data_IF_655221523101
#
_entry.id   IF_655221523101
#
_cell.length_a   1.000
_cell.length_b   1.000
_cell.length_c   1.000
_cell.angle_alpha   90.00
_cell.angle_beta   90.00
_cell.angle_gamma   90.00
#
_symmetry.space_group_name_H-M   'P 1'
#
loop_
_entity.id
_entity.type
_entity.pdbx_description
1 polymer ?
#
# COMPACT_ATOMS: atom_id res chain seq x y z
N UNK A 1 2.67 -13.30 14.85
CA UNK A 1 2.43 -14.15 16.29
C UNK A 1 3.64 -13.87 17.01
N UNK A 2 3.97 -12.89 17.35
CA UNK A 2 4.51 -12.74 18.04
C UNK A 2 4.47 -12.68 19.59
N UNK A 3 5.50 -12.76 20.97
CA UNK A 3 4.96 -12.75 22.09
C UNK A 3 3.50 -11.46 22.89
N UNK A 4 4.08 -10.42 22.21
CA UNK A 4 2.89 -8.96 22.27
C UNK A 4 1.49 -9.19 22.17
N UNK A 5 1.25 -10.31 20.97
CA UNK A 5 -0.88 -10.25 21.07
C UNK A 5 -0.86 -10.94 22.44
N UNK A 6 -0.07 -11.95 23.03
CA UNK A 6 -0.26 -12.40 23.99
C UNK A 6 -0.52 -11.54 25.63
N UNK A 7 0.61 -10.96 25.76
CA UNK A 7 0.85 -10.20 27.26
C UNK A 7 -0.18 -8.95 27.10
N UNK A 8 -0.17 -7.97 25.53
CA UNK A 8 -0.47 -6.65 25.74
C UNK A 8 -2.26 -6.93 25.51
N UNK A 9 -3.08 -5.87 25.75
CA UNK A 9 -4.39 -5.50 26.02
C UNK A 9 -5.02 -6.71 26.64
N UNK A 10 -4.83 -7.16 27.41
CA UNK A 10 -5.22 -8.47 27.96
C UNK A 10 -5.46 -9.77 26.70
N UNK A 11 -5.36 -9.95 25.89
CA UNK A 11 -5.16 -10.71 24.51
C UNK A 11 -6.35 -10.52 23.77
N UNK A 12 -7.03 -9.20 23.97
CA UNK A 12 -7.79 -8.53 22.75
C UNK A 12 -7.14 -8.76 21.17
N UNK A 13 -5.80 -7.96 20.95
CA UNK A 13 -5.23 -8.70 19.95
C UNK A 13 -5.30 -9.71 19.25
N UNK A 14 -5.36 -10.86 19.91
CA UNK A 14 -5.70 -12.31 19.43
C UNK A 14 -7.26 -12.42 19.04
N UNK A 15 -7.76 -12.07 19.46
CA UNK A 15 -9.30 -12.19 19.20
C UNK A 15 -9.67 -11.09 17.55
N UNK A 16 -9.41 -10.06 17.91
CA UNK A 16 -9.04 -9.32 16.44
C UNK A 16 -8.35 -9.79 15.52
N UNK A 17 -7.27 -10.35 15.54
CA UNK A 17 -6.58 -10.95 14.42
C UNK A 17 -7.62 -12.47 14.07
N UNK A 18 -8.11 -13.02 15.41
CA UNK A 18 -9.31 -14.18 14.58
C UNK A 18 -10.58 -13.82 13.96
N UNK A 19 -10.88 -12.24 14.62
CA UNK A 19 -11.81 -12.01 13.78
C UNK A 19 -11.99 -11.98 12.48
N UNK A 20 -10.84 -10.90 12.03
CA UNK A 20 -10.09 -10.74 10.82
C UNK A 20 -9.93 -11.72 10.10
N UNK A 21 -9.38 -12.95 10.58
CA UNK A 21 -8.84 -13.96 9.73
C UNK A 21 -10.48 -14.97 9.18
N UNK A 22 -11.76 -14.61 10.56
CA UNK A 22 -12.47 -15.20 10.29
C UNK A 22 -13.87 -14.90 8.48
N UNK A 23 -13.25 -13.58 8.83
CA UNK A 23 -13.88 -12.34 7.67
C UNK A 23 -12.87 -13.02 6.23
N UNK A 24 -11.89 -12.71 6.25
CA UNK A 24 -11.35 -12.74 5.36
C UNK A 24 -11.55 -14.18 4.77
N UNK A 25 -11.21 -15.10 5.25
CA UNK A 25 -11.90 -16.74 4.91
C UNK A 25 -13.38 -16.70 4.64
N UNK A 26 -14.01 -16.56 5.19
CA UNK A 26 -15.19 -15.84 4.66
C UNK A 26 -15.71 -14.89 3.23
N UNK A 27 -15.27 -14.12 2.86
CA UNK A 27 -14.87 -13.20 2.16
C UNK A 27 -14.65 -14.05 0.66
N UNK A 28 -13.12 -14.60 1.33
CA UNK A 28 -12.33 -14.94 -0.24
C UNK A 28 -12.99 -16.82 -0.53
N UNK A 29 -13.97 -17.06 0.20
CA UNK A 29 -14.32 -18.54 -0.37
C UNK A 29 -15.84 -18.08 -0.80
N UNK A 30 -15.99 -16.67 -0.81
CA UNK A 30 -17.07 -16.72 -1.62
C UNK A 30 -16.52 -16.19 -3.40
N UNK A 31 -15.47 -16.02 -3.44
CA UNK A 31 -14.65 -16.29 -4.93
C UNK A 31 -14.10 -17.52 -5.15
N UNK A 32 -13.32 -18.30 -4.28
CA UNK A 32 -12.39 -18.80 -4.52
C UNK A 32 -12.84 -20.33 -3.59
N UNK A 33 -12.83 -21.23 -4.11
CA UNK A 33 -13.37 -23.09 -4.18
C UNK A 33 -12.75 -23.25 -3.20
N UNK A 34 -10.72 -23.05 -3.38
CA UNK A 34 -9.93 -23.48 -2.79
C UNK A 34 -9.22 -23.22 -0.87
N UNK A 35 -10.12 -21.91 -0.84
CA UNK A 35 -10.08 -21.76 0.45
C UNK A 35 -8.86 -20.48 0.89
N UNK A 36 -8.39 -20.43 2.20
CA UNK A 36 -6.99 -19.47 2.52
C UNK A 36 -6.10 -20.15 2.59
N UNK A 37 -4.92 -19.73 2.43
CA UNK A 37 -3.54 -20.31 3.27
C UNK A 37 -2.78 -19.31 4.28
N UNK A 38 -2.55 -19.82 5.40
CA UNK A 38 -2.47 -19.23 6.32
C UNK A 38 -0.84 -19.24 6.82
N UNK A 39 -0.11 -18.30 7.30
CA UNK A 39 1.38 -18.42 7.21
C UNK A 39 1.72 -17.51 8.87
N UNK A 40 1.97 -18.14 9.84
CA UNK A 40 2.58 -17.46 11.06
C UNK A 40 4.31 -17.18 10.60
N UNK A 41 5.01 -16.42 11.18
CA UNK A 41 5.77 -15.37 11.12
C UNK A 41 6.88 -16.20 12.08
N UNK A 42 6.48 -16.47 13.23
CA UNK A 42 7.55 -16.84 14.09
C UNK A 42 7.25 -18.85 14.43
N UNK A 43 6.83 -19.52 13.38
CA UNK A 43 6.02 -21.05 13.61
C UNK A 43 6.11 -21.30 12.07
N UNK A 44 5.79 -23.04 12.20
CA UNK A 44 5.60 -23.89 10.74
C UNK A 44 4.47 -24.60 11.08
N UNK A 45 3.26 -24.87 11.43
CA UNK A 45 2.41 -25.80 11.72
C UNK A 45 2.09 -26.87 10.55
N UNK A 46 2.19 -27.57 10.33
CA UNK A 46 1.49 -28.85 9.56
C UNK A 46 0.82 -28.35 8.36
N UNK A 47 1.23 -28.62 7.10
CA UNK A 47 0.00 -27.86 6.18
C UNK A 47 -0.97 -27.80 6.25
N UNK A 48 -1.76 -28.84 6.48
CA UNK A 48 -3.07 -29.37 6.70
C UNK A 48 -3.69 -28.58 7.65
N UNK A 49 -2.89 -28.21 8.16
CA UNK A 49 -3.74 -26.91 9.32
C UNK A 49 -3.74 -25.56 8.40
N UNK A 50 -2.93 -24.95 8.11
CA UNK A 50 -2.44 -24.01 7.52
C UNK A 50 -3.00 -23.91 5.80
N UNK A 51 -3.50 -24.75 5.48
CA UNK A 51 -4.16 -24.51 3.71
C UNK A 51 -5.29 -25.03 3.33
N UNK A 52 -5.91 -24.62 2.80
CA UNK A 52 -7.46 -25.07 2.12
C UNK A 52 -8.25 -24.90 3.24
N UNK A 53 -8.25 -23.25 3.98
CA UNK A 53 -8.81 -22.88 5.31
C UNK A 53 -10.23 -21.95 4.12
N UNK A 54 -11.03 -22.37 4.73
CA UNK A 54 -12.60 -22.33 4.37
C UNK A 54 -13.76 -22.07 5.44
N UNK A 55 -13.61 -22.33 6.66
CA UNK A 55 -14.59 -22.01 7.91
C UNK A 55 -14.36 -21.38 8.86
N UNK A 56 -14.69 -20.42 9.69
CA UNK A 56 -14.18 -19.99 10.96
C UNK A 56 -14.10 -20.72 11.42
N UNK A 57 -14.84 -22.26 11.82
CA UNK A 57 -14.37 -23.02 12.91
C UNK A 57 -13.10 -23.79 12.79
N UNK A 58 -12.62 -23.55 11.61
CA UNK A 58 -10.85 -24.16 10.71
C UNK A 58 -9.72 -23.07 11.79
N UNK A 59 -10.32 -21.68 11.76
CA UNK A 59 -9.79 -20.61 11.68
C UNK A 59 -9.49 -20.62 13.20
N UNK A 60 -10.72 -20.86 14.19
CA UNK A 60 -10.75 -20.81 15.50
C UNK A 60 -9.86 -21.67 16.54
N UNK A 61 -9.85 -23.41 15.51
CA UNK A 61 -8.94 -24.48 15.83
C UNK A 61 -7.62 -23.90 16.31
N UNK A 62 -7.16 -23.41 14.43
CA UNK A 62 -5.77 -22.99 14.42
C UNK A 62 -5.26 -22.23 15.22
N UNK A 63 -6.10 -20.81 14.92
CA UNK A 63 -5.52 -19.97 16.71
C UNK A 63 -5.57 -20.41 17.82
N UNK A 64 -6.30 -21.10 18.31
CA UNK A 64 -6.67 -20.93 20.09
C UNK A 64 -5.69 -22.65 20.25
N UNK A 65 -4.99 -23.90 18.88
CA UNK A 65 -3.99 -24.07 19.04
C UNK A 65 -2.68 -23.31 18.96
N UNK A 66 -2.76 -22.26 18.32
CA UNK A 66 -1.51 -21.55 18.14
C UNK A 66 -0.63 -20.78 19.12
N UNK A 67 0.42 -21.42 19.19
CA UNK A 67 1.72 -20.25 20.25
C UNK A 67 2.14 -18.98 19.99
N UNK A 68 1.73 -18.37 20.69
CA UNK A 68 1.53 -16.42 20.09
C UNK A 68 3.20 -16.18 21.08
N UNK A 69 4.30 -16.73 20.44
CA UNK A 69 5.95 -16.37 20.79
C UNK A 69 6.45 -15.51 19.87
N UNK A 70 7.68 -14.71 20.64
CA UNK A 70 9.22 -14.58 19.83
C UNK A 70 8.96 -13.04 19.38
N UNK A 71 9.83 -12.67 17.87
CA UNK A 71 9.66 -11.47 17.17
C UNK A 71 8.57 -10.96 16.65
N UNK A 72 8.49 -10.18 15.81
CA UNK A 72 8.00 -9.59 14.74
C UNK A 72 8.89 -9.46 13.37
N UNK A 73 9.84 -10.86 13.06
CA UNK A 73 9.97 -10.76 11.71
C UNK A 73 9.63 -10.61 10.46
N UNK A 74 8.55 -9.47 10.35
CA UNK A 74 7.83 -9.19 9.52
C UNK A 74 7.83 -9.18 7.53
N UNK A 75 9.26 -8.81 7.38
CA UNK A 75 9.76 -9.02 5.97
C UNK A 75 10.31 -9.85 5.84
N UNK A 76 10.93 -10.30 6.27
CA UNK A 76 11.91 -11.46 6.71
C UNK A 76 11.05 -13.07 6.28
N UNK A 77 9.89 -12.84 6.98
CA UNK A 77 9.32 -14.31 7.04
C UNK A 77 8.21 -14.03 5.45
N UNK A 78 8.04 -12.77 5.95
CA UNK A 78 7.06 -12.72 4.39
C UNK A 78 7.30 -12.92 3.01
N UNK A 79 9.26 -12.63 2.94
CA UNK A 79 10.05 -13.36 1.89
C UNK A 79 9.73 -14.36 2.17
N UNK A 80 10.34 -15.01 3.02
CA UNK A 80 10.50 -16.73 2.78
C UNK A 80 9.56 -17.08 3.00
N UNK A 81 8.42 -17.35 3.27
CA UNK A 81 7.45 -18.00 3.06
C UNK A 81 6.10 -17.64 2.42
N UNK A 82 5.97 -16.44 1.80
CA UNK A 82 5.05 -16.11 0.77
C UNK A 82 5.18 -16.03 -0.20
N UNK A 83 6.16 -15.12 -0.10
CA UNK A 83 6.76 -14.96 -1.77
C UNK A 83 7.40 -15.67 -2.61
N UNK A 84 8.99 -16.28 -1.70
CA UNK A 84 9.46 -17.18 -2.47
C UNK A 84 8.87 -18.55 -2.42
N UNK A 85 8.03 -18.67 -1.56
CA UNK A 85 7.46 -19.55 -0.71
C UNK A 85 6.32 -20.52 -2.22
N UNK A 86 5.33 -19.32 -2.47
CA UNK A 86 4.34 -19.51 -2.90
C UNK A 86 3.95 -18.75 -4.45
N UNK A 87 4.51 -17.56 -4.07
CA UNK A 87 4.80 -16.65 -5.39
C UNK A 87 5.27 -16.75 -6.28
N UNK A 88 6.56 -16.38 -6.18
CA UNK A 88 7.55 -16.96 -7.36
C UNK A 88 7.64 -18.16 -8.03
N UNK A 89 7.54 -19.20 -7.48
CA UNK A 89 7.33 -20.55 -7.50
C UNK A 89 5.93 -20.74 -8.45
N UNK A 90 5.04 -20.05 -8.62
CA UNK A 90 3.76 -20.24 -9.03
C UNK A 90 3.91 -19.14 -10.61
N UNK A 91 4.53 -18.16 -9.96
CA UNK A 91 4.87 -17.35 -11.54
C UNK A 91 6.01 -17.90 -12.40
N UNK A 92 7.41 -18.27 -11.98
CA UNK A 92 8.17 -19.01 -12.55
C UNK A 92 7.69 -20.34 -13.25
N UNK A 93 6.99 -20.73 -12.60
CA UNK A 93 6.43 -22.67 -13.22
C UNK A 93 5.53 -22.10 -14.28
N UNK A 94 4.88 -20.79 -14.63
CA UNK A 94 3.94 -20.28 -15.21
C UNK A 94 2.33 -20.96 -14.60
N UNK A 95 2.44 -21.70 -13.39
CA UNK A 95 1.03 -22.16 -12.55
C UNK A 95 0.02 -21.53 -11.84
N UNK A 96 0.53 -19.96 -11.70
CA UNK A 96 -0.32 -18.84 -11.29
C UNK A 96 -1.50 -18.27 -12.21
N UNK A 97 -2.44 -19.54 -11.57
CA UNK A 97 -4.06 -19.44 -12.03
C UNK A 97 -4.32 -18.41 -11.72
N UNK A 98 -4.41 -17.49 -10.65
CA UNK A 98 -5.05 -15.86 -10.36
C UNK A 98 -4.11 -15.25 -9.49
N UNK A 99 -4.15 -13.77 -9.57
CA UNK A 99 -3.61 -12.92 -8.55
C UNK A 99 -3.94 -13.21 -7.26
N UNK A 100 -2.42 -12.69 -6.63
CA UNK A 100 -2.56 -13.06 -5.14
C UNK A 100 -2.97 -11.92 -4.18
N UNK A 101 -3.69 -11.74 -3.60
CA UNK A 101 -3.67 -10.91 -2.14
C UNK A 101 -3.21 -11.44 -1.07
N UNK A 102 -2.19 -10.46 -0.33
CA UNK A 102 -1.52 -11.02 0.87
C UNK A 102 -1.72 -10.13 1.84
N UNK A 103 -3.01 -10.78 2.88
CA UNK A 103 -3.19 -9.64 4.09
C UNK A 103 -1.92 -10.33 5.01
N UNK A 104 -1.17 -9.71 5.56
CA UNK A 104 -0.31 -9.36 6.87
C UNK A 104 -1.00 -8.34 8.17
N UNK A 105 -1.45 -9.29 9.23
CA UNK A 105 -1.46 -9.06 10.14
C UNK A 105 -0.37 -8.61 11.28
N UNK A 106 -0.77 -8.04 11.80
CA UNK A 106 0.48 -7.38 12.74
C UNK A 106 -0.04 -6.56 14.24
N UNK A 107 0.76 -6.54 14.88
CA UNK A 107 0.48 -5.78 16.28
C UNK A 107 1.32 -4.53 17.13
N UNK A 108 2.26 -5.02 15.90
CA UNK A 108 4.10 -4.23 16.28
C UNK A 108 4.45 -4.48 14.87
N UNK A 109 5.38 -3.02 15.48
CA UNK A 109 6.45 -3.03 14.12
C UNK A 109 7.47 -3.89 13.99
N UNK A 110 8.47 -4.24 12.63
CA UNK A 110 9.03 -5.11 12.36
C UNK A 110 10.05 -5.23 13.37
N UNK A 111 10.67 -6.37 13.88
CA UNK A 111 11.70 -6.49 14.82
C UNK A 111 12.78 -7.73 14.39
N UNK A 112 13.87 -7.56 15.31
CA UNK A 112 14.93 -8.80 14.51
C UNK A 112 15.52 -8.89 13.00
N UNK A 113 15.21 -8.08 12.07
CA UNK A 113 15.58 -7.96 11.01
C UNK A 113 15.82 -6.56 11.00
N UNK A 114 16.26 -6.23 9.67
CA UNK A 114 16.81 -4.74 9.06
C UNK A 114 15.18 -4.08 8.98
N UNK A 115 15.36 -2.87 9.02
CA UNK A 115 14.24 -2.33 8.97
C UNK A 115 13.66 -1.69 7.62
N UNK A 116 14.49 -1.99 6.81
CA UNK A 116 14.26 -2.25 4.97
C UNK A 116 13.60 -3.44 4.38
N UNK A 117 13.48 -4.38 5.53
CA UNK A 117 12.79 -5.98 4.99
C UNK A 117 11.62 -5.61 4.63
N UNK A 118 10.23 -5.38 5.28
CA UNK A 118 9.56 -5.38 4.40
C UNK A 118 9.46 -4.65 2.77
N UNK A 119 9.80 -3.19 3.24
CA UNK A 119 10.04 -2.60 1.82
C UNK A 119 10.80 -3.23 0.09
N UNK A 120 11.76 -3.53 1.00
CA UNK A 120 12.75 -4.81 -0.12
C UNK A 120 11.95 -5.83 -0.62
N UNK A 121 11.07 -6.70 0.52
CA UNK A 121 10.36 -7.70 0.25
C UNK A 121 9.06 -7.35 -0.55
N UNK A 122 8.49 -6.10 -0.32
CA UNK A 122 7.59 -5.89 -1.51
C UNK A 122 7.71 -5.59 -3.07
N UNK A 123 9.38 -4.36 -2.77
CA UNK A 123 9.78 -4.18 -4.12
C UNK A 123 9.86 -5.63 -4.72
N UNK A 124 10.62 -6.59 -4.21
CA UNK A 124 10.79 -7.54 -4.84
C UNK A 124 9.68 -8.67 -5.49
N UNK A 125 8.88 -9.07 -5.02
CA UNK A 125 7.90 -9.15 -5.37
C UNK A 125 7.03 -8.88 -6.33
N UNK A 126 7.26 -7.54 -6.53
CA UNK A 126 6.41 -6.72 -7.41
C UNK A 126 7.25 -6.47 -8.69
N UNK A 127 8.57 -6.74 -8.56
CA UNK A 127 9.47 -7.30 -9.78
C UNK A 127 9.03 -8.60 -10.44
N UNK A 128 9.27 -9.66 -9.31
CA UNK A 128 9.12 -10.72 -9.90
C UNK A 128 7.38 -11.19 -10.44
N UNK A 129 6.56 -10.58 -10.00
CA UNK A 129 4.85 -10.44 -10.44
C UNK A 129 5.12 -10.01 -11.95
N UNK A 130 5.81 -9.04 -12.38
CA UNK A 130 6.15 -8.28 -13.60
C UNK A 130 6.49 -9.19 -14.71
N UNK A 131 6.80 -10.09 -14.15
CA UNK A 131 6.70 -11.69 -15.30
C UNK A 131 6.18 -12.27 -15.53
N UNK A 132 4.85 -12.51 -14.38
CA UNK A 132 3.75 -13.18 -15.17
C UNK A 132 2.66 -12.71 -15.99
N UNK A 133 1.82 -13.38 -16.49
CA UNK A 133 0.69 -13.04 -17.43
C UNK A 133 -0.33 -11.90 -16.95
N UNK A 134 -0.26 -11.77 -15.43
CA UNK A 134 -1.02 -10.35 -14.78
C UNK A 134 0.24 -9.10 -14.27
N UNK A 135 1.00 -9.05 -14.88
CA UNK A 135 2.08 -7.99 -14.44
C UNK A 135 2.16 -7.27 -12.96
N UNK A 136 2.25 -6.20 -12.80
CA UNK A 136 2.55 -5.71 -11.51
C UNK A 136 1.46 -6.22 -10.65
N UNK A 137 0.25 -6.38 -10.94
CA UNK A 137 -1.36 -6.86 -10.30
C UNK A 137 -1.35 -8.05 -10.38
N UNK A 138 -0.24 -9.27 -10.45
CA UNK A 138 -0.30 -10.56 -10.00
C UNK A 138 -0.37 -10.67 -8.41
N UNK A 139 0.28 -9.50 -7.66
CA UNK A 139 0.30 -9.31 -6.11
C UNK A 139 -0.37 -8.50 -5.78
N UNK A 140 -1.03 -8.61 -4.41
CA UNK A 140 -1.57 -7.16 -3.48
C UNK A 140 -0.90 -6.94 -2.84
N UNK A 141 -0.71 -6.36 -1.64
CA UNK A 141 -0.45 -6.65 -0.34
C UNK A 141 -1.20 -5.53 0.78
N UNK A 142 -1.94 -6.27 1.49
CA UNK A 142 -2.55 -5.52 2.81
C UNK A 142 -1.98 -5.93 4.29
N UNK A 143 -1.61 -4.44 4.86
CA UNK A 143 -0.94 -4.40 5.97
C UNK A 143 -2.13 -4.42 6.46
N UNK A 144 -2.67 -4.92 7.86
CA UNK A 144 -3.22 -4.47 9.09
C UNK A 144 -2.97 -4.43 10.38
N UNK A 145 -3.54 -3.65 10.83
CA UNK A 145 -2.83 -3.41 12.53
C UNK A 145 -4.11 -4.25 13.26
N UNK A 146 -3.47 -5.00 14.42
CA UNK A 146 -4.73 -4.90 15.48
C UNK A 146 -3.93 -4.55 16.72
N UNK A 147 -4.60 -4.38 17.83
CA UNK A 147 -4.13 -3.39 18.67
C UNK A 147 -3.83 -2.41 18.82
N UNK A 148 -3.35 -1.43 19.66
CA UNK A 148 -3.41 0.23 19.53
C UNK A 148 -1.41 0.34 20.03
N UNK A 149 -0.59 -0.23 19.39
CA UNK A 149 0.98 -0.18 19.41
C UNK A 149 0.90 0.96 18.40
N UNK A 150 1.50 1.95 19.01
CA UNK A 150 1.94 3.35 18.56
C UNK A 150 2.82 3.41 17.25
N UNK A 151 4.13 2.57 17.27
CA UNK A 151 5.19 2.09 16.60
C UNK A 151 4.70 1.32 15.47
N UNK A 152 3.58 0.41 15.16
CA UNK A 152 3.15 -0.64 14.21
C UNK A 152 1.91 0.75 13.34
N UNK A 153 1.79 1.84 14.24
CA UNK A 153 0.84 2.36 13.27
C UNK A 153 1.78 3.62 12.86
N UNK A 154 2.73 3.91 13.12
CA UNK A 154 3.86 4.78 12.82
C UNK A 154 4.68 3.88 11.60
N UNK A 155 5.36 2.83 11.91
CA UNK A 155 5.44 2.05 10.16
C UNK A 155 4.97 1.70 9.71
N UNK A 156 3.20 1.41 9.81
CA UNK A 156 2.37 1.17 8.42
C UNK A 156 2.57 2.41 7.65
N UNK A 157 2.22 4.40 8.73
CA UNK A 157 2.20 5.34 8.06
C UNK A 157 3.53 5.57 6.93
N UNK A 158 4.20 5.00 7.46
CA UNK A 158 5.94 5.02 6.70
C UNK A 158 5.37 4.17 5.49
N UNK A 159 5.37 3.13 5.23
CA UNK A 159 5.06 1.80 4.25
C UNK A 159 3.90 2.17 3.46
N UNK A 160 2.84 3.03 3.95
CA UNK A 160 1.67 3.65 2.69
C UNK A 160 2.21 5.15 1.93
N UNK A 161 2.94 5.92 3.24
CA UNK A 161 3.47 6.89 2.37
C UNK A 161 5.10 6.91 1.56
N UNK A 162 5.38 5.79 1.26
CA UNK A 162 6.83 5.67 0.74
C UNK A 162 6.36 5.69 -0.73
N UNK A 163 7.30 6.27 -1.57
CA UNK A 163 6.37 6.98 -2.47
C UNK A 163 6.52 5.60 -3.52
N UNK A 164 7.51 4.82 -3.14
CA UNK A 164 7.58 3.78 -4.31
C UNK A 164 6.59 2.48 -3.40
N UNK A 165 6.76 2.16 -2.48
CA UNK A 165 6.02 1.14 -2.14
C UNK A 165 4.39 1.52 -1.80
N UNK A 166 4.24 2.83 -1.16
CA UNK A 166 3.25 3.43 -0.91
C UNK A 166 2.18 2.51 -1.91
N UNK A 167 2.37 2.91 -3.19
CA UNK A 167 1.38 2.76 -4.83
C UNK A 167 1.27 1.08 -4.58
N UNK A 168 1.62 0.24 -4.06
CA UNK A 168 1.77 -1.08 -4.02
C UNK A 168 1.33 -1.78 -3.00
N UNK A 169 1.06 -1.18 -1.96
CA UNK A 169 0.39 -1.68 -0.27
C UNK A 169 -0.85 -1.06 -0.38
N UNK A 170 -1.78 -1.58 0.38
CA UNK A 170 -3.00 -0.92 1.40
C UNK A 170 -2.09 -1.48 2.59
N UNK A 171 -2.01 -0.11 3.68
CA UNK A 171 -2.10 -0.55 4.87
C UNK A 171 -3.55 0.30 6.12
N UNK A 172 -4.02 -0.75 6.57
CA UNK A 172 -5.42 -0.38 7.68
C UNK A 172 -5.32 -0.67 8.99
N UNK A 173 -5.44 0.74 9.87
CA UNK A 173 -5.23 0.87 11.38
C UNK A 173 -6.58 -0.03 12.16
N UNK A 174 -6.17 -0.45 13.69
CA UNK A 174 -7.17 -0.72 14.04
C UNK A 174 -8.63 0.11 13.83
N UNK A 175 -9.77 -0.27 14.33
CA UNK A 175 -11.16 0.02 13.73
C UNK A 175 -11.01 1.38 14.46
N UNK A 176 -10.81 1.51 15.50
CA UNK A 176 -11.03 2.95 16.82
C UNK A 176 -10.16 3.90 16.05
N UNK A 177 -8.79 3.65 15.64
CA UNK A 177 -8.01 4.73 14.63
C UNK A 177 -8.74 5.33 13.74
N UNK A 178 -8.86 4.07 12.40
CA UNK A 178 -9.68 4.16 11.13
C UNK A 178 -10.94 5.03 10.82
N UNK A 179 -11.71 4.70 12.47
CA UNK A 179 -13.06 5.22 12.63
C UNK A 179 -12.61 6.82 12.63
N UNK A 180 -11.96 6.68 13.76
CA UNK A 180 -11.31 8.65 14.24
C UNK A 180 -10.72 8.87 12.98
N UNK A 181 -10.29 8.46 11.84
CA UNK A 181 -9.47 9.29 11.29
C UNK A 181 -10.60 9.32 10.02
N UNK A 182 -11.62 8.53 9.64
CA UNK A 182 -12.50 8.68 8.92
C UNK A 182 -13.35 9.90 9.43
N UNK A 183 -13.88 9.99 10.51
CA UNK A 183 -14.97 10.39 11.20
C UNK A 183 -14.47 12.13 11.04
N UNK A 184 -13.07 12.47 10.45
CA UNK A 184 -12.68 13.74 10.66
C UNK A 184 -12.40 14.19 9.00
N UNK A 185 -12.76 12.79 7.96
CA UNK A 185 -12.34 13.25 6.50
C UNK A 185 -13.99 14.18 6.23
N UNK A 186 -13.84 14.78 4.59
CA UNK A 186 -14.32 15.54 4.27
C UNK A 186 -15.08 14.86 2.67
N UNK A 187 -16.02 14.49 3.07
CA UNK A 187 -17.48 14.34 3.86
C UNK A 187 -16.75 13.73 5.22
N UNK A 188 -17.46 13.80 6.13
CA UNK A 188 -16.37 12.73 7.30
C UNK A 188 -17.56 11.23 6.90
N UNK A 189 -17.35 9.97 7.28
CA UNK A 189 -17.54 8.82 6.94
C UNK A 189 -17.79 7.87 8.17
N UNK A 190 -18.95 7.75 8.42
CA UNK A 190 -19.03 7.18 9.87
C UNK A 190 -18.95 5.48 9.40
N UNK A 191 -17.66 5.27 9.96
CA UNK A 191 -16.80 3.80 9.58
C UNK A 191 -17.74 2.30 10.25
N UNK A 192 -18.22 1.64 10.00
CA UNK A 192 -19.24 0.27 10.71
C UNK A 192 -17.78 -0.69 10.34
N UNK A 193 -18.15 -2.01 11.21
CA UNK A 193 -17.19 -2.78 11.15
C UNK A 193 -17.17 -3.51 10.27
N UNK A 194 -18.29 -3.91 9.35
CA UNK A 194 -18.16 -4.10 7.98
C UNK A 194 -17.20 -3.50 6.30
N UNK A 195 -17.35 -2.12 7.16
CA UNK A 195 -17.34 -1.13 6.46
C UNK A 195 -15.46 -1.34 6.12
N UNK A 196 -15.36 -1.48 7.37
CA UNK A 196 -13.80 -1.43 8.07
C UNK A 196 -13.00 -3.03 7.76
N UNK A 197 -13.70 -3.81 7.70
CA UNK A 197 -13.15 -5.27 6.97
C UNK A 197 -13.27 -5.18 5.59
N UNK A 198 -14.51 -4.72 4.70
CA UNK A 198 -14.32 -4.30 3.40
C UNK A 198 -13.35 -3.41 3.12
N UNK A 199 -12.69 -2.38 3.50
CA UNK A 199 -11.49 -2.00 3.42
C UNK A 199 -10.60 -3.03 3.58
N UNK A 200 -10.29 -3.70 4.75
CA UNK A 200 -9.30 -4.50 4.85
C UNK A 200 -9.25 -5.41 3.74
N UNK A 201 -10.23 -6.15 3.17
CA UNK A 201 -10.43 -7.04 1.98
C UNK A 201 -10.00 -6.91 1.01
N UNK A 202 -10.49 -5.20 0.21
CA UNK A 202 -10.35 -4.64 -1.01
C UNK A 202 -9.66 -3.20 -1.20
N UNK A 203 -9.00 -2.64 0.03
CA UNK A 203 -8.06 -2.10 -0.52
C UNK A 203 -6.84 -2.17 -1.06
N UNK A 204 -6.55 -2.86 -0.76
CA UNK A 204 -5.08 -3.14 -1.81
C UNK A 204 -5.53 -3.42 -2.71
N UNK A 205 -7.06 -4.08 -3.71
CA UNK A 205 -7.57 -4.54 -4.82
C UNK A 205 -7.75 -3.46 -5.49
N UNK A 206 -8.91 -2.29 -4.97
CA UNK A 206 -9.48 -1.42 -5.33
C UNK A 206 -9.30 -0.24 -5.04
N UNK A 207 -9.03 0.92 -5.72
CA UNK A 207 -8.33 2.03 -5.30
C UNK A 207 -9.92 2.97 -4.44
N UNK A 208 -10.52 2.59 -4.73
CA UNK A 208 -12.22 3.18 -3.88
C UNK A 208 -12.74 2.47 -2.59
N UNK A 209 -11.87 1.57 -2.47
CA UNK A 209 -12.01 1.43 -0.75
C UNK A 209 -10.59 1.88 -0.18
N UNK A 210 -9.57 1.99 -0.89
CA UNK A 210 -7.71 2.43 -0.59
C UNK A 210 -8.11 4.40 -0.20
N UNK A 211 -8.45 4.42 -1.23
CA UNK A 211 -8.75 6.56 -1.45
C UNK A 211 -10.12 7.34 -0.34
N UNK A 212 -10.61 6.21 0.88
CA UNK A 212 -11.78 7.08 1.47
C UNK A 212 -10.94 7.66 3.05
N UNK A 213 -9.81 7.55 2.94
CA UNK A 213 -9.30 8.22 3.92
C UNK A 213 -8.26 9.08 3.48
N UNK A 214 -7.68 9.03 2.47
CA UNK A 214 -6.62 10.16 2.05
C UNK A 214 -6.96 11.44 1.81
N UNK A 215 -6.52 12.59 2.51
CA UNK A 215 -6.16 13.63 1.87
C UNK A 215 -6.03 14.11 0.46
N UNK A 216 -7.03 13.42 -0.40
CA UNK A 216 -7.32 14.35 -1.61
C UNK A 216 -5.82 14.48 -2.43
N UNK A 217 -4.67 13.21 -2.52
CA UNK A 217 -3.53 14.33 -3.22
C UNK A 217 -2.80 13.30 -3.53
N UNK A 218 -3.38 11.99 -4.09
CA UNK A 218 -3.04 10.94 -4.72
C UNK A 218 -3.21 11.41 -6.03
N UNK A 219 -1.78 11.39 -7.31
CA UNK A 219 -2.97 11.76 -8.99
C UNK A 219 -3.13 10.17 -9.21
N UNK A 220 -4.36 10.67 -9.79
CA UNK A 220 -5.79 9.67 -10.06
C UNK A 220 -5.01 9.41 -11.18
N UNK A 221 -4.31 7.44 -11.17
CA UNK A 221 -3.83 6.64 -11.92
C UNK A 221 -3.76 5.66 -11.44
N UNK A 222 -4.80 4.63 -11.35
CA UNK A 222 -4.79 3.10 -10.94
C UNK A 222 -4.54 2.59 -12.17
N UNK A 223 -4.17 1.30 -11.92
CA UNK A 223 -4.17 0.56 -13.37
C UNK A 223 -5.42 0.47 -14.09
N UNK A 224 -5.41 -0.44 -14.98
CA UNK A 224 -6.27 0.19 -16.15
C UNK A 224 -7.87 -1.03 -15.90
N UNK A 225 -9.05 -0.79 -15.15
CA UNK A 225 -9.45 -1.73 -14.95
C UNK A 225 -9.89 -2.73 -15.18
N UNK A 226 -9.53 -3.75 -14.62
CA UNK A 226 -10.14 -5.23 -15.32
C UNK A 226 -11.46 -5.54 -15.91
N UNK A 227 -11.31 -5.53 -17.44
CA UNK A 227 -12.64 -5.91 -18.03
C UNK A 227 -13.60 -4.85 -19.03
N UNK A 228 -12.12 -3.57 -19.52
CA UNK A 228 -12.79 -2.47 -20.48
C UNK A 228 -12.09 -3.49 -21.70
N UNK A 229 -13.60 -3.75 -22.55
CA UNK A 229 -13.18 -3.80 -23.93
C UNK A 229 -12.57 -2.51 -24.41
N UNK A 230 -11.52 -2.72 -25.66
CA UNK A 230 -10.49 -1.71 -26.07
C UNK A 230 -11.47 -0.64 -27.23
N UNK A 231 -11.90 0.17 -26.42
CA UNK A 231 -12.38 1.74 -27.22
C UNK A 231 -11.85 1.87 -28.38
N UNK A 232 -12.18 1.43 -29.35
CA UNK A 232 -11.82 2.05 -30.62
C UNK A 232 -12.03 3.77 -31.02
N UNK A 233 -11.10 3.94 -31.88
CA UNK A 233 -11.08 5.90 -31.29
C UNK A 233 -12.31 6.26 -32.41
N UNK A 234 -13.31 6.90 -32.06
CA UNK A 234 -13.92 7.91 -32.32
C UNK A 234 -13.32 9.28 -33.15
N UNK A 235 -13.24 9.11 -34.58
CA UNK A 235 -13.24 10.26 -35.37
C UNK A 235 -14.23 10.64 -36.08
N UNK A 236 -14.83 11.88 -35.44
CA UNK A 236 -15.85 12.17 -35.95
C UNK A 236 -15.44 13.94 -37.09
N UNK A 237 -15.51 13.36 -38.15
CA UNK A 237 -15.44 14.56 -39.09
C UNK A 237 -15.98 14.69 -40.53
N UNK A 238 -17.21 15.39 -40.62
CA UNK A 238 -18.04 16.02 -41.50
C UNK A 238 -17.55 15.49 -43.18
N UNK A 239 -18.03 14.61 -44.28
CA UNK A 239 -17.26 14.75 -45.58
C UNK A 239 -17.90 15.85 -46.50
N UNK A 240 -17.67 16.00 -47.59
CA UNK A 240 -17.90 16.27 -49.05
C UNK A 240 -16.95 16.11 -49.86
N UNK A 241 -17.67 15.48 -50.86
CA UNK A 241 -16.62 14.95 -52.38
C UNK A 241 -17.94 15.75 -53.55
N UNK A 242 -17.25 15.76 -54.58
CA UNK A 242 -16.57 15.83 -55.79
C UNK A 242 -15.87 16.66 -56.55
N UNK A 243 -14.96 16.64 -57.84
CA UNK A 243 -14.69 15.64 -58.66
C UNK A 243 -13.12 15.58 -58.98
N UNK A 244 -12.50 14.31 -60.03
CA UNK A 244 -11.48 14.38 -60.42
C UNK A 244 -11.37 14.47 -61.81
N UNK A 245 -10.45 14.29 -62.69
CA UNK A 245 -8.86 13.65 -62.29
C UNK A 245 -7.83 13.97 -63.38
N UNK A 246 -6.28 13.46 -63.25
CA UNK A 246 -5.40 13.82 -63.53
C UNK A 246 -4.16 13.12 -63.07
N UNK A 247 -3.15 12.85 -63.40
CA UNK A 247 -1.86 12.48 -63.21
C UNK A 247 -0.70 13.26 -64.16
N UNK A 248 0.77 12.86 -64.17
CA UNK A 248 1.56 12.61 -63.38
C UNK A 248 2.63 13.23 -63.10
N UNK A 249 3.94 13.08 -62.33
CA UNK A 249 5.02 13.82 -63.02
C UNK A 249 5.88 15.13 -61.83
N UNK A 250 7.15 14.94 -61.32
CA UNK A 250 7.96 15.68 -60.98
C UNK A 250 9.38 15.50 -59.92
N UNK A 251 10.26 15.81 -60.04
CA UNK A 251 11.36 15.66 -59.63
C UNK A 251 12.06 17.08 -58.91
N UNK A 252 12.95 16.97 -57.69
CA UNK A 252 13.73 18.42 -57.22
C UNK A 252 13.93 18.36 -56.16
N UNK A 253 15.25 17.46 -55.34
CA UNK A 253 16.19 18.10 -55.40
C UNK A 253 16.91 19.34 -54.98
N UNK A 254 17.84 19.75 -54.08
CA UNK A 254 19.13 20.73 -53.90
C UNK A 254 18.53 21.50 -51.90
N UNK A 255 19.88 21.68 -51.70
CA UNK A 255 20.77 21.40 -51.31
C UNK A 255 21.56 22.93 -50.15
N UNK A 256 22.37 22.51 -49.22
CA UNK A 256 23.14 23.33 -48.64
C UNK A 256 22.40 24.08 -47.50
N UNK A 257 22.84 24.28 -46.08
CA UNK A 257 24.39 23.89 -45.97
C UNK A 257 24.93 25.27 -44.87
N UNK A 258 25.73 25.16 -43.83
CA UNK A 258 26.62 25.55 -42.95
C UNK A 258 26.64 26.98 -42.49
N UNK A 259 27.33 27.11 -41.05
CA UNK A 259 27.49 27.78 -40.44
C UNK A 259 27.14 28.40 -38.75
N UNK A 260 28.10 27.91 -38.35
CA UNK A 260 29.04 28.82 -36.82
C UNK A 260 28.61 29.49 -36.08
N UNK A 261 28.53 29.09 -34.63
CA UNK A 261 29.41 29.08 -33.65
C UNK A 261 29.16 30.75 -33.39
N UNK A 262 29.17 30.60 -31.81
CA UNK A 262 29.82 31.92 -30.40
C UNK A 262 28.47 33.21 -30.23
N UNK A 263 28.65 32.89 -28.95
CA UNK A 263 28.20 34.19 -28.31
C UNK A 263 27.41 34.29 -26.92
N UNK A 264 28.07 33.62 -25.66
CA UNK A 264 27.43 34.08 -24.64
C UNK A 264 28.32 35.63 -24.56
N UNK A 265 27.26 36.75 -23.64
CA UNK A 265 26.84 36.52 -22.33
C UNK A 265 26.04 37.71 -21.70
N UNK A 266 26.07 38.27 -20.60
CA UNK A 266 26.20 38.12 -19.45
C UNK A 266 25.26 38.37 -18.36
N UNK A 267 25.21 37.26 -16.80
CA UNK A 267 24.14 37.95 -15.38
C UNK A 267 24.16 39.50 -15.60
N UNK A 268 23.11 39.76 -14.55
CA UNK A 268 22.39 40.76 -14.03
C UNK A 268 22.17 40.18 -12.55
N UNK A 269 22.62 40.81 -11.25
CA UNK A 269 22.63 40.48 -9.71
C UNK A 269 21.55 41.80 -9.73
N UNK A 270 20.55 41.71 -8.78
CA UNK A 270 19.80 42.82 -8.15
C UNK A 270 19.23 41.85 -6.96
N UNK A 271 18.94 42.13 -5.43
CA UNK A 271 19.44 43.76 -4.75
C UNK A 271 18.30 44.08 -3.80
N UNK A 272 18.97 43.61 -2.57
CA UNK A 272 17.84 44.12 -1.63
C UNK A 272 17.70 45.61 -1.40
N UNK A 273 16.47 45.65 -0.81
CA UNK A 273 16.42 47.29 -0.23
C UNK A 273 16.24 47.33 1.32
N UNK A 274 17.11 47.84 2.64
CA UNK A 274 17.17 47.63 3.56
C UNK A 274 16.18 48.40 4.43
N UNK A 275 15.96 48.16 5.37
CA UNK A 275 15.48 49.20 6.82
C UNK A 275 14.50 50.09 7.04
N UNK A 276 13.93 49.60 8.61
CA UNK A 276 13.53 49.98 10.11
C UNK A 276 13.10 49.94 10.97
N UNK A 277 13.38 49.49 11.88
CA UNK A 277 14.07 50.54 13.18
C UNK A 277 12.77 50.97 13.90
N UNK A 278 12.77 49.86 14.70
CA UNK A 278 12.25 50.92 16.38
C UNK A 278 12.41 50.45 17.47
N UNK A 279 12.83 50.88 17.89
CA UNK A 279 13.57 50.09 19.74
C UNK A 279 12.63 50.35 21.05
N UNK A 280 12.66 49.35 21.91
CA UNK A 280 11.57 49.54 22.84
C UNK A 280 11.99 48.71 24.29
N UNK A 281 12.82 49.34 25.25
CA UNK A 281 13.53 48.53 26.07
C UNK A 281 13.16 47.26 27.08
N UNK A 282 14.02 46.16 27.15
CA UNK A 282 14.26 45.96 28.49
C UNK A 282 13.37 46.60 30.15
N UNK A 283 13.18 45.16 30.94
CA UNK A 283 13.02 44.94 32.01
C UNK A 283 12.54 43.44 32.13
N UNK A 284 13.02 42.62 32.97
CA UNK A 284 13.77 42.81 34.15
C UNK A 284 13.41 41.14 35.03
N UNK A 285 14.30 40.81 35.50
CA UNK A 285 13.97 39.29 36.07
C UNK A 285 13.18 39.02 37.20
N UNK A 286 12.44 38.08 36.96
CA UNK A 286 11.78 36.97 38.20
C UNK A 286 11.64 35.61 38.13
N UNK A 287 12.17 35.17 39.28
CA UNK A 287 12.57 34.03 40.00
C UNK A 287 11.44 32.85 39.90
N UNK A 288 11.76 31.68 39.72
CA UNK A 288 10.52 30.48 40.03
C UNK A 288 9.79 30.51 41.49
N UNK A 289 8.84 29.82 41.06
CA UNK A 289 7.71 29.93 42.63
C UNK A 289 8.03 28.83 43.45
N UNK A 290 8.21 28.75 44.79
CA UNK A 290 8.63 27.44 45.58
C UNK A 290 7.22 26.48 45.53
N UNK A 291 7.80 25.32 45.96
CA UNK A 291 6.64 24.02 46.37
C UNK A 291 5.75 24.15 47.29
N UNK A 292 4.71 23.71 46.95
CA UNK A 292 3.71 23.39 48.97
C UNK A 292 4.37 22.25 49.36
N UNK A 293 4.60 22.58 50.70
CA UNK A 293 4.50 22.02 51.89
C UNK A 293 3.31 20.97 52.35
N UNK A 294 2.66 20.07 52.49
CA UNK A 294 2.40 19.12 53.48
C UNK A 294 1.87 17.74 53.37
#
# INVERSE_FOLDING_TARGET
DSGSMKFEENGERIKDLQLILERVATAATLFDDDGISVRFMNDNPPQHMVEHIKTEQQISQLVSGHKFSGLTPMGTELRKKVIDGIVVPAIRSRQMRKPVLVITITDGQPAGEPTTAVFDTVRYAIQEASNSQYGRGAVAFQFAQVGNDEKAREFLGKLDDDPVVGQLVDCTSNFENESAEMARANPPVDLTPDLWILKLILGAIDPSYDTKDEKSNRPQGGPPGYGAPPQQGGYGGQGQYPPPPGAPQGYGQQQGGYGQQQGYPPQQQGGYPPQQGGYGQQQGYGAPPPPPRY
#
